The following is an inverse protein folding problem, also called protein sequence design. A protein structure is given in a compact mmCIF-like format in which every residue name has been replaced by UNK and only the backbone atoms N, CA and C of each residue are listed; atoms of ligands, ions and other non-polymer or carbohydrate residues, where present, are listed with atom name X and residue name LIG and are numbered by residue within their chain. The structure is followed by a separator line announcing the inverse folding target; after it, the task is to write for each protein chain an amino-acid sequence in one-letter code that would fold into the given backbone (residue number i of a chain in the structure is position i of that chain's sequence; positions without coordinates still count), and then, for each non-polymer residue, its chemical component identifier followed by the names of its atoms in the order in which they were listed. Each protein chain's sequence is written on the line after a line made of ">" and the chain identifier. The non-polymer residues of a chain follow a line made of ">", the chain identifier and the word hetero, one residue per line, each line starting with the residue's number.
data_IF_359039308058
#
_entry.id   IF_359039308058
#
_cell.length_a   1.000
_cell.length_b   1.000
_cell.length_c   1.000
_cell.angle_alpha   90.00
_cell.angle_beta   90.00
_cell.angle_gamma   90.00
#
_symmetry.space_group_name_H-M   'P 1'
#
loop_
_entity.id
_entity.type
_entity.pdbx_description
1 polymer ?
#
# COMPACT_ATOMS: atom_id res chain seq x y z
N UNK A 1 -11.95 -6.42 22.96
CA UNK A 1 -12.38 -6.48 21.44
C UNK A 1 -11.26 -7.20 20.86
N UNK A 2 -12.00 -7.27 20.14
CA UNK A 2 -11.50 -8.19 18.64
C UNK A 2 -11.76 -7.52 17.63
N UNK A 3 -10.53 -6.72 16.59
CA UNK A 3 -10.68 -6.32 15.35
C UNK A 3 -10.16 -7.13 14.16
N UNK A 4 -11.00 -7.35 13.07
CA UNK A 4 -11.10 -8.05 11.94
C UNK A 4 -10.77 -6.89 10.65
N UNK A 5 -9.88 -7.16 10.55
CA UNK A 5 -9.09 -6.41 9.24
C UNK A 5 -8.72 -7.40 7.89
N UNK A 6 -9.18 -6.65 6.56
CA UNK A 6 -9.62 -7.78 5.48
C UNK A 6 -8.12 -6.72 4.33
N UNK A 7 -7.57 -7.25 3.49
CA UNK A 7 -7.26 -6.53 2.86
C UNK A 7 -6.91 -7.11 1.43
N UNK A 8 -7.68 -6.36 -0.31
CA UNK A 8 -7.59 -7.03 -1.10
C UNK A 8 -7.35 -6.24 -2.42
N UNK A 9 -6.45 -6.54 -2.98
CA UNK A 9 -6.50 -6.10 -4.25
C UNK A 9 -7.76 -6.40 -5.29
N UNK A 10 -8.27 -5.62 -5.23
CA UNK A 10 -9.70 -5.86 -6.23
C UNK A 10 -9.78 -5.50 -7.71
N UNK A 11 -8.85 -5.31 -8.19
CA UNK A 11 -8.68 -4.87 -9.51
C UNK A 11 -9.45 -4.41 -10.23
N UNK A 12 -9.92 -2.92 -9.22
CA UNK A 12 -11.32 -2.17 -10.14
C UNK A 12 -12.25 -2.57 -9.19
N UNK A 13 -12.46 -1.50 -8.29
CA UNK A 13 -13.60 -1.62 -7.34
C UNK A 13 -14.86 -1.20 -7.74
N UNK A 14 -15.67 -0.57 -8.84
CA UNK A 14 -16.37 -0.65 -9.27
C UNK A 14 -17.94 -1.72 -9.55
N UNK A 15 -16.67 -2.78 -10.60
CA UNK A 15 -16.35 -4.28 -10.90
C UNK A 15 -17.24 -4.92 -9.89
N UNK A 16 -16.08 -4.85 -8.53
CA UNK A 16 -16.25 -5.81 -7.33
C UNK A 16 -17.92 -5.08 -7.07
N UNK A 17 -18.06 -3.84 -6.43
CA UNK A 17 -18.96 -3.42 -5.72
C UNK A 17 -20.53 -4.22 -7.14
N UNK A 18 -20.27 -3.86 -8.41
CA UNK A 18 -21.47 -4.34 -8.90
C UNK A 18 -21.55 -5.81 -9.07
N UNK A 19 -21.06 -6.64 -8.85
CA UNK A 19 -20.68 -7.73 -8.61
C UNK A 19 -21.46 -8.54 -7.08
N UNK A 20 -21.59 -7.67 -6.20
CA UNK A 20 -22.26 -8.12 -5.29
C UNK A 20 -23.24 -7.02 -4.87
N UNK A 21 -24.05 -6.13 -5.90
CA UNK A 21 -25.11 -5.38 -5.83
C UNK A 21 -24.85 -4.59 -4.74
N UNK A 22 -24.18 -4.14 -4.91
CA UNK A 22 -24.03 -2.88 -4.02
C UNK A 22 -22.52 -2.97 -2.98
N UNK A 23 -22.36 -1.48 -2.64
CA UNK A 23 -20.89 -1.46 -1.55
C UNK A 23 -21.28 -2.02 -0.19
N UNK A 24 -22.50 -1.62 0.27
CA UNK A 24 -22.77 -2.22 1.88
C UNK A 24 -23.07 -3.79 1.38
N UNK A 25 -23.50 -4.35 0.30
CA UNK A 25 -22.98 -5.72 0.59
C UNK A 25 -22.18 -6.94 0.50
N UNK A 26 -21.29 -5.95 0.04
CA UNK A 26 -19.78 -6.42 -0.40
C UNK A 26 -19.09 -6.37 1.18
N UNK A 27 -19.16 -5.16 1.86
CA UNK A 27 -18.69 -4.59 3.18
C UNK A 27 -19.21 -5.53 4.41
N UNK A 28 -20.07 -5.63 3.81
CA UNK A 28 -20.78 -7.07 5.37
C UNK A 28 -20.43 -8.40 4.63
N UNK A 29 -20.47 -8.75 3.39
CA UNK A 29 -19.93 -10.30 3.26
C UNK A 29 -17.86 -10.37 3.31
N UNK A 30 -17.39 -9.66 3.26
CA UNK A 30 -16.01 -9.67 4.03
C UNK A 30 -16.23 -10.14 5.33
N UNK A 31 -17.21 -9.87 6.32
CA UNK A 31 -17.16 -9.93 7.62
C UNK A 31 -15.56 -9.65 8.75
N UNK A 32 -15.50 -8.02 8.11
CA UNK A 32 -14.78 -7.15 9.14
C UNK A 32 -14.81 -5.81 9.49
N UNK A 33 -13.81 -5.32 10.21
CA UNK A 33 -14.15 -4.03 10.53
C UNK A 33 -13.20 -2.97 10.31
N UNK A 34 -12.13 -3.27 9.31
CA UNK A 34 -11.62 -2.39 8.20
C UNK A 34 -11.43 -3.08 6.88
N UNK A 35 -11.52 -2.64 6.03
CA UNK A 35 -11.53 -3.24 4.82
C UNK A 35 -10.47 -2.44 4.22
N UNK A 36 -9.41 -2.84 3.23
CA UNK A 36 -8.86 -2.65 2.76
C UNK A 36 -8.47 -3.11 1.33
N UNK A 37 -8.98 -1.59 0.13
CA UNK A 37 -8.72 -2.29 -1.18
C UNK A 37 -8.14 -1.40 -1.98
N UNK A 38 -7.14 -2.63 -2.58
CA UNK A 38 -5.89 -1.99 -3.92
C UNK A 38 -6.33 -2.20 -5.10
N UNK A 39 -5.97 -1.18 -6.41
CA UNK A 39 -6.44 -1.35 -7.36
C UNK A 39 -7.98 -0.89 -7.58
N UNK A 40 -8.28 0.18 -6.72
CA UNK A 40 -9.57 0.54 -7.34
C UNK A 40 -9.94 0.93 -8.46
N UNK A 41 -9.28 1.82 -9.01
CA UNK A 41 -8.82 1.94 -10.52
C UNK A 41 -9.78 3.50 -10.68
N UNK A 42 -10.19 4.13 -9.75
CA UNK A 42 -11.11 5.30 -9.68
C UNK A 42 -9.81 6.76 -9.88
N UNK A 43 -10.45 7.29 -10.58
CA UNK A 43 -10.09 8.70 -9.72
C UNK A 43 -11.00 9.51 -9.26
N UNK A 44 -10.59 10.92 -8.80
CA UNK A 44 -11.53 11.78 -7.96
C UNK A 44 -12.69 11.98 -8.53
N UNK A 45 -12.61 12.09 -10.18
CA UNK A 45 -14.06 12.42 -10.87
C UNK A 45 -14.65 11.33 -11.00
N UNK A 46 -14.22 10.36 -11.02
CA UNK A 46 -15.16 8.75 -11.05
C UNK A 46 -16.02 8.79 -9.57
N UNK A 47 -15.41 9.25 -8.42
CA UNK A 47 -15.83 8.52 -7.26
C UNK A 47 -17.22 9.30 -6.92
N UNK A 48 -18.31 8.05 -6.93
CA UNK A 48 -19.72 8.41 -6.80
C UNK A 48 -20.13 8.03 -5.24
N UNK A 49 -21.66 8.36 -5.00
CA UNK A 49 -22.17 7.99 -3.50
C UNK A 49 -21.71 6.60 -3.52
N UNK A 50 -22.37 5.25 -4.20
CA UNK A 50 -22.28 4.36 -4.49
C UNK A 50 -21.17 3.79 -4.55
N UNK A 51 -19.93 4.09 -4.40
CA UNK A 51 -18.77 3.49 -4.11
C UNK A 51 -17.72 3.90 -3.06
N UNK A 52 -18.46 5.25 -2.83
CA UNK A 52 -17.94 5.76 -1.59
C UNK A 52 -18.58 5.59 -0.12
N UNK A 53 -19.84 5.87 -0.03
CA UNK A 53 -20.80 5.44 0.89
C UNK A 53 -21.30 3.90 1.17
N UNK A 54 -21.18 3.51 2.03
CA UNK A 54 -22.48 2.73 3.07
C UNK A 54 -22.39 2.71 4.27
N UNK A 55 -23.91 2.53 4.81
CA UNK A 55 -24.33 2.92 5.87
C UNK A 55 -23.53 2.55 7.16
N UNK A 56 -23.39 3.12 8.19
CA UNK A 56 -22.44 2.63 9.49
C UNK A 56 -20.48 2.34 9.05
N UNK A 57 -20.79 2.95 7.57
CA UNK A 57 -18.87 2.66 7.40
C UNK A 57 -18.47 4.01 6.84
N UNK A 58 -17.06 4.16 6.97
CA UNK A 58 -16.36 5.64 7.22
C UNK A 58 -15.41 5.16 6.18
N UNK A 59 -15.45 5.76 4.54
CA UNK A 59 -13.84 5.30 3.52
C UNK A 59 -13.05 6.45 3.69
N UNK A 60 -11.85 6.46 3.08
CA UNK A 60 -10.43 7.17 2.72
C UNK A 60 -10.07 6.48 1.31
N UNK A 61 -9.74 7.65 0.40
CA UNK A 61 -8.88 6.63 -0.69
C UNK A 61 -8.14 7.82 -1.16
N UNK A 62 -7.13 6.97 -1.24
CA UNK A 62 -5.75 7.72 -2.65
C UNK A 62 -6.08 7.40 -4.37
N UNK A 63 -6.43 8.67 -4.64
CA UNK A 63 -6.30 8.29 -6.00
C UNK A 63 -5.18 8.50 -7.16
N UNK A 64 -5.04 8.15 -8.02
CA UNK A 64 -3.76 8.85 -8.93
C UNK A 64 -4.17 9.90 -9.46
N UNK A 65 -3.05 10.80 -9.70
CA UNK A 65 -3.34 12.07 -10.00
C UNK A 65 -2.62 12.43 -11.73
N UNK A 66 -2.14 10.81 -12.01
CA UNK A 66 -1.36 10.82 -13.69
C UNK A 66 -2.30 10.33 -14.45
N UNK A 67 -2.84 8.85 -14.61
CA UNK A 67 -3.26 7.91 -14.89
C UNK A 67 -4.77 7.28 -14.96
N UNK A 68 -5.71 7.87 -15.49
CA UNK A 68 -7.01 7.32 -15.65
C UNK A 68 -7.12 5.56 -15.67
N UNK A 69 -8.02 5.31 -14.60
CA UNK A 69 -7.93 3.67 -14.48
C UNK A 69 -6.87 2.88 -13.91
N UNK A 70 -6.04 3.87 -13.29
CA UNK A 70 -5.02 3.34 -12.58
C UNK A 70 -4.68 3.15 -11.36
N UNK A 71 -4.13 2.05 -10.77
CA UNK A 71 -3.74 2.15 -9.50
C UNK A 71 -5.02 2.75 -8.14
N UNK A 72 -4.81 3.54 -7.02
CA UNK A 72 -5.55 3.79 -6.32
C UNK A 72 -6.05 2.97 -5.10
N UNK A 73 -6.16 3.06 -4.00
CA UNK A 73 -6.69 2.33 -3.36
C UNK A 73 -7.48 3.10 -2.28
N UNK A 74 -8.46 2.38 -1.30
CA UNK A 74 -9.53 2.84 -0.11
C UNK A 74 -9.16 2.08 0.73
N UNK A 75 -9.55 2.58 1.77
CA UNK A 75 -9.93 2.18 3.51
C UNK A 75 -11.60 2.31 3.86
N UNK A 76 -11.45 1.08 4.38
CA UNK A 76 -13.65 1.71 4.88
C UNK A 76 -13.45 0.86 6.55
N UNK A 77 -13.80 1.92 7.36
CA UNK A 77 -13.94 1.68 8.82
C UNK A 77 -15.14 1.55 9.26
N UNK A 78 -15.65 0.70 10.19
CA UNK A 78 -16.84 0.23 10.73
C UNK A 78 -17.00 1.54 11.56
N UNK A 79 -17.98 2.14 11.91
CA UNK A 79 -17.79 3.05 12.77
C UNK A 79 -18.87 3.24 14.23
N UNK A 80 -18.89 1.83 14.30
CA UNK A 80 -19.30 1.28 15.78
C UNK A 80 -17.77 0.65 16.57
N UNK A 81 -16.73 0.39 15.92
CA UNK A 81 -15.81 -0.35 16.18
C UNK A 81 -14.93 0.39 15.94
N UNK A 82 -14.37 0.54 14.81
CA UNK A 82 -13.01 1.33 14.13
C UNK A 82 -13.44 2.67 13.59
N UNK A 83 -13.29 3.34 14.91
CA UNK A 83 -13.59 5.07 14.49
C UNK A 83 -12.09 5.09 14.05
N UNK A 84 -12.39 5.71 12.93
CA UNK A 84 -10.77 6.69 12.49
C UNK A 84 -10.56 8.35 13.35
N UNK A 85 -9.76 8.08 13.86
CA UNK A 85 -9.08 9.51 15.14
C UNK A 85 -8.78 10.19 13.19
N UNK A 86 -8.04 9.90 12.46
CA UNK A 86 -7.23 10.51 11.89
C UNK A 86 -7.15 9.41 9.86
N UNK A 87 -7.22 10.07 8.77
CA UNK A 87 -6.40 9.30 7.84
C UNK A 87 -6.11 10.64 6.84
N UNK A 88 -4.86 10.04 6.21
CA UNK A 88 -4.15 10.56 5.52
C UNK A 88 -3.68 10.05 3.96
N UNK A 89 -3.72 10.45 3.04
CA UNK A 89 -3.59 10.56 1.68
C UNK A 89 -1.98 10.54 1.51
N UNK A 90 -1.47 9.67 0.97
CA UNK A 90 -0.04 9.43 0.49
C UNK A 90 0.77 9.11 1.85
N UNK A 91 1.89 9.21 2.29
CA UNK A 91 2.60 8.69 3.81
C UNK A 91 3.75 9.84 3.51
N UNK A 92 3.88 10.77 2.70
CA UNK A 92 5.15 11.68 2.60
C UNK A 92 4.70 12.98 3.41
N UNK A 93 3.24 13.51 3.22
CA UNK A 93 2.89 14.39 3.67
C UNK A 93 2.90 16.05 2.85
N UNK A 94 3.60 15.25 1.76
CA UNK A 94 3.94 15.79 0.19
C UNK A 94 2.43 16.55 -0.55
N UNK A 95 1.49 16.20 -0.31
CA UNK A 95 -0.03 15.86 -0.75
C UNK A 95 -1.02 17.16 0.25
N UNK A 96 -0.18 16.83 1.39
CA UNK A 96 -0.93 18.19 2.28
C UNK A 96 -0.42 19.69 2.23
N UNK A 97 0.93 19.92 1.38
CA UNK A 97 0.91 21.36 1.44
C UNK A 97 0.23 22.09 0.84
N UNK A 98 0.46 23.30 1.47
CA UNK A 98 -0.57 24.54 1.18
C UNK A 98 -0.96 24.89 -0.51
N UNK A 99 -1.40 25.17 -0.87
CA UNK A 99 -1.78 25.74 -2.34
C UNK A 99 -0.91 26.72 -2.68
N UNK A 100 -0.26 26.63 -3.64
CA UNK A 100 0.81 27.37 -4.25
C UNK A 100 2.33 27.24 -3.69
N UNK A 101 2.24 26.55 -2.94
CA UNK A 101 3.13 26.03 -2.13
C UNK A 101 4.54 25.46 -3.28
N UNK A 102 5.76 25.89 -3.35
CA UNK A 102 6.79 24.69 -4.32
C UNK A 102 6.88 23.19 -3.38
N UNK A 103 7.41 22.21 -3.76
CA UNK A 103 7.64 20.96 -2.92
C UNK A 103 9.08 20.95 -2.72
N UNK A 104 10.27 22.18 -3.78
CA UNK A 104 11.26 21.82 -3.36
C UNK A 104 11.79 23.49 -2.59
N UNK A 105 10.62 24.29 -2.12
CA UNK A 105 10.48 25.15 -1.61
C UNK A 105 10.98 25.08 -0.02
N UNK A 106 11.82 26.29 0.46
CA UNK A 106 12.53 26.04 2.10
C UNK A 106 10.82 26.18 2.87
N UNK A 107 9.69 26.90 2.19
CA UNK A 107 8.66 26.81 3.06
C UNK A 107 7.99 24.89 3.03
N UNK A 108 8.23 24.30 1.95
CA UNK A 108 7.98 23.08 1.77
C UNK A 108 8.84 22.16 2.96
N UNK A 109 10.03 22.44 2.91
CA UNK A 109 10.93 21.68 3.49
C UNK A 109 10.54 22.04 5.51
N UNK A 110 10.26 22.87 5.62
CA UNK A 110 9.69 23.58 6.85
C UNK A 110 8.83 22.86 7.26
N UNK A 111 8.02 22.80 6.45
CA UNK A 111 6.29 21.32 6.21
C UNK A 111 6.55 19.77 6.40
N UNK A 112 7.37 19.67 5.65
CA UNK A 112 7.84 18.02 5.35
C UNK A 112 8.47 17.43 6.89
N UNK A 113 8.96 16.24 6.74
CA UNK A 113 9.78 15.73 7.67
C UNK A 113 11.09 16.05 7.18
N UNK A 114 11.79 16.17 7.73
CA UNK A 114 13.54 16.79 8.06
C UNK A 114 14.59 15.50 6.88
N UNK A 115 13.36 13.86 7.60
CA UNK A 115 14.15 12.85 7.33
C UNK A 115 13.57 12.79 5.72
N UNK A 116 13.16 13.03 4.95
CA UNK A 116 12.84 12.92 3.54
C UNK A 116 14.44 13.60 2.92
N UNK A 117 14.51 14.96 3.34
CA UNK A 117 15.71 15.68 2.95
C UNK A 117 17.18 14.87 3.50
N UNK A 118 17.30 14.13 4.51
CA UNK A 118 17.95 13.39 4.64
C UNK A 118 18.19 12.25 4.15
N UNK A 119 16.99 11.97 3.62
CA UNK A 119 17.13 10.48 2.79
C UNK A 119 17.79 10.36 1.24
N UNK A 120 18.05 12.30 0.98
CA UNK A 120 17.79 12.57 -0.45
C UNK A 120 16.97 12.70 -1.04
N UNK A 121 15.39 12.58 -0.45
CA UNK A 121 14.42 13.12 -1.04
C UNK A 121 13.73 14.33 -1.53
N UNK A 122 13.74 14.70 -2.61
CA UNK A 122 13.23 15.92 -3.16
C UNK A 122 11.89 15.58 -2.86
N UNK A 123 11.29 17.37 -3.09
CA UNK A 123 9.71 17.78 -2.90
C UNK A 123 9.21 17.14 -3.63
N UNK A 124 9.75 16.87 -5.07
CA UNK A 124 8.62 16.85 -6.44
C UNK A 124 8.88 15.09 -6.50
N UNK A 125 9.99 14.68 -5.71
CA UNK A 125 10.30 12.90 -5.66
C UNK A 125 8.76 12.46 -5.01
N UNK A 126 9.04 12.93 -3.82
CA UNK A 126 7.70 12.83 -2.66
C UNK A 126 6.75 13.03 -3.22
N UNK A 127 6.01 14.31 -3.74
CA UNK A 127 4.93 14.52 -5.08
C UNK A 127 4.50 13.23 -5.76
N UNK A 128 5.56 12.48 -6.80
CA UNK A 128 5.63 11.58 -7.57
C UNK A 128 5.15 10.37 -7.05
N UNK A 129 6.05 10.23 -5.60
CA UNK A 129 5.03 8.57 -4.76
C UNK A 129 4.22 8.73 -4.50
N UNK A 130 3.88 10.35 -3.83
CA UNK A 130 2.39 9.68 -3.48
C UNK A 130 1.50 9.84 -4.53
N UNK A 131 1.85 10.66 -5.55
CA UNK A 131 0.81 11.07 -6.87
C UNK A 131 0.22 9.88 -7.57
N UNK A 132 0.54 8.94 -7.05
CA UNK A 132 0.23 7.69 -7.46
C UNK A 132 -1.46 6.95 -7.18
N UNK A 133 -1.65 7.71 -5.63
CA UNK A 133 -2.45 7.27 -5.13
C UNK A 133 -2.54 5.51 -4.47
N UNK A 134 -1.09 5.09 -4.05
CA UNK A 134 -1.11 3.77 -3.29
C UNK A 134 -0.55 3.57 -2.39
N UNK A 135 -1.16 4.86 -1.14
CA UNK A 135 -0.87 4.78 0.01
C UNK A 135 -2.47 5.48 0.61
N UNK A 136 -2.79 4.32 1.37
CA UNK A 136 -3.34 5.50 2.67
C UNK A 136 -3.31 5.06 3.91
N UNK A 137 -2.95 5.85 5.30
CA UNK A 137 -3.00 5.93 6.34
C UNK A 137 -3.62 6.60 7.05
N UNK A 138 -4.75 5.41 7.84
CA UNK A 138 -5.71 5.33 8.81
C UNK A 138 -5.87 4.98 10.49
N UNK A 139 -5.48 6.33 11.08
CA UNK A 139 -5.36 6.44 12.55
C UNK A 139 -6.09 5.64 13.56
N UNK A 140 -7.04 4.66 13.99
CA UNK A 140 -7.77 4.12 14.89
C UNK A 140 -7.72 4.44 16.30
N UNK A 141 -6.59 5.10 16.89
CA UNK A 141 -6.25 5.67 18.04
C UNK A 141 -5.54 4.50 18.37
N UNK A 142 -5.93 3.08 18.85
CA UNK A 142 -4.86 2.16 19.01
C UNK A 142 -4.49 1.68 18.11
N UNK A 143 -4.40 1.47 17.28
CA UNK A 143 -3.41 0.92 15.70
C UNK A 143 -3.65 2.03 14.98
N UNK A 144 -2.14 2.33 13.88
CA UNK A 144 -2.48 2.96 12.50
C UNK A 144 -2.26 1.51 11.62
N UNK A 145 -3.19 1.87 10.46
CA UNK A 145 -3.20 0.82 9.39
C UNK A 145 -2.82 1.85 7.94
N UNK A 146 -1.62 0.59 7.80
CA UNK A 146 -1.07 1.26 6.68
C UNK A 146 -1.83 0.66 5.38
N UNK A 147 -2.62 1.18 4.49
CA UNK A 147 -3.23 -0.11 3.66
C UNK A 147 -2.09 0.73 2.11
N UNK A 148 -1.46 -0.34 1.50
CA UNK A 148 -0.30 0.04 0.26
C UNK A 148 -0.73 -0.83 -1.04
N UNK A 149 -0.47 -0.10 -2.16
CA UNK A 149 -0.30 -0.92 -3.40
C UNK A 149 0.82 -0.52 -3.60
N UNK A 150 1.41 -1.97 -3.62
CA UNK A 150 3.19 -1.54 -3.87
C UNK A 150 3.66 -1.62 -5.46
N UNK A 151 4.64 -1.03 -6.18
CA UNK A 151 4.70 -1.09 -7.55
C UNK A 151 5.03 -1.93 -8.17
N UNK A 152 4.06 -2.48 -9.49
CA UNK A 152 4.85 -3.80 -9.96
C UNK A 152 5.40 -3.67 -10.96
N UNK A 153 6.40 -4.77 -11.16
CA UNK A 153 7.53 -4.54 -12.40
C UNK A 153 6.89 -5.68 -13.53
N UNK A 154 6.13 -5.21 -14.12
CA UNK A 154 5.13 -5.75 -15.14
C UNK A 154 6.12 -5.55 -17.04
N UNK A 155 6.87 -5.23 -17.07
CA UNK A 155 7.86 -4.61 -18.19
C UNK A 155 9.59 -5.60 -17.88
N UNK A 156 9.97 -6.21 -18.58
CA UNK A 156 11.61 -6.91 -18.68
C UNK A 156 12.12 -5.51 -19.08
N UNK A 157 11.69 -5.24 -20.49
CA UNK A 157 12.57 -3.77 -20.68
C UNK A 157 12.98 -3.08 -19.60
N UNK A 158 11.75 -2.85 -19.10
CA UNK A 158 12.14 -1.57 -18.20
C UNK A 158 12.42 -2.30 -16.68
N UNK A 159 12.72 -3.39 -16.91
CA UNK A 159 12.47 -3.93 -15.23
C UNK A 159 13.57 -3.14 -14.48
N UNK A 160 14.60 -2.59 -14.54
CA UNK A 160 15.61 -2.07 -13.87
C UNK A 160 15.22 -0.57 -12.99
N UNK A 161 14.56 0.06 -14.19
CA UNK A 161 13.91 1.45 -14.03
C UNK A 161 13.06 1.38 -12.86
N UNK A 162 11.96 0.28 -13.23
CA UNK A 162 11.06 0.07 -12.65
C UNK A 162 11.52 -0.30 -11.45
N UNK A 163 12.09 -1.13 -11.09
CA UNK A 163 12.79 -1.29 -9.66
C UNK A 163 13.38 -0.53 -8.94
N UNK A 164 14.06 -0.03 -9.80
CA UNK A 164 14.69 1.77 -9.07
C UNK A 164 13.45 2.20 -8.32
N UNK A 165 12.32 2.95 -9.35
CA UNK A 165 10.52 3.57 -8.78
C UNK A 165 10.15 2.77 -7.43
N UNK A 166 9.99 1.37 -7.56
CA UNK A 166 10.00 0.80 -6.59
C UNK A 166 11.08 0.96 -5.17
N UNK A 167 11.62 0.61 -5.49
CA UNK A 167 12.89 0.85 -4.10
C UNK A 167 12.81 2.27 -3.77
N UNK A 168 12.60 3.23 -4.32
CA UNK A 168 12.80 4.56 -4.05
C UNK A 168 11.05 4.52 -3.33
N UNK A 169 9.78 3.62 -3.45
CA UNK A 169 8.99 4.28 -2.72
C UNK A 169 9.07 3.39 -1.56
N UNK A 170 9.50 1.98 -1.55
CA UNK A 170 9.69 1.73 -0.69
C UNK A 170 10.77 2.04 0.69
N UNK A 171 11.65 2.50 0.16
CA UNK A 171 12.65 3.33 1.10
C UNK A 171 11.94 4.58 1.76
N UNK A 172 11.00 5.48 0.66
CA UNK A 172 10.46 6.49 1.50
C UNK A 172 9.10 5.91 2.61
N UNK A 173 8.60 4.17 2.15
CA UNK A 173 7.46 4.37 3.40
C UNK A 173 8.23 3.52 4.22
N UNK A 174 9.69 2.78 4.09
CA UNK A 174 9.85 2.29 5.52
C UNK A 174 10.31 3.39 6.35
N UNK A 175 10.79 4.60 5.83
CA UNK A 175 11.00 5.80 6.61
C UNK A 175 9.46 6.58 7.35
N UNK A 176 8.29 6.09 6.93
CA UNK A 176 6.94 6.58 7.60
C UNK A 176 7.25 5.38 8.46
N UNK A 177 6.93 4.49 8.22
CA UNK A 177 6.89 3.36 9.08
C UNK A 177 7.73 3.78 10.54
N UNK A 178 9.09 3.71 10.19
CA UNK A 178 9.79 3.70 11.55
C UNK A 178 9.52 5.25 11.99
N UNK A 179 8.92 6.34 11.40
CA UNK A 179 8.20 7.50 12.11
C UNK A 179 7.27 7.51 12.96
N UNK A 180 5.95 6.52 12.78
CA UNK A 180 5.12 5.92 13.58
C UNK A 180 5.71 4.69 14.74
N UNK A 181 6.68 4.49 14.21
CA UNK A 181 7.01 3.34 15.44
C UNK A 181 7.57 4.17 16.70
N UNK A 182 9.04 4.85 16.10
CA UNK A 182 9.26 5.79 17.21
C UNK A 182 7.90 6.78 17.88
N UNK A 183 7.14 7.22 17.32
CA UNK A 183 6.47 7.54 17.93
C UNK A 183 5.82 7.08 18.57
N UNK A 184 5.85 5.41 19.38
CA UNK A 184 5.26 4.64 20.08
C UNK A 184 3.70 4.00 19.55
N UNK A 185 3.51 4.03 18.24
CA UNK A 185 2.40 3.94 17.61
C UNK A 185 2.59 2.57 17.16
N UNK A 186 1.05 1.67 17.32
CA UNK A 186 0.96 -0.06 17.11
C UNK A 186 0.67 0.45 15.37
N UNK A 187 1.77 -0.28 14.64
CA UNK A 187 1.37 0.00 12.98
C UNK A 187 0.68 -1.19 12.60
N UNK A 188 0.21 -1.26 11.57
CA UNK A 188 -0.25 -2.55 10.77
C UNK A 188 -0.20 -1.66 9.30
N UNK A 189 0.76 -2.70 8.39
CA UNK A 189 1.07 -2.43 6.95
C UNK A 189 -0.13 -3.64 6.20
N UNK A 190 -0.53 -3.29 5.45
CA UNK A 190 -1.36 -4.00 4.85
C UNK A 190 -1.39 -3.67 3.13
N UNK A 191 -1.45 -4.98 2.24
CA UNK A 191 -1.75 -4.56 1.07
C UNK A 191 -1.44 -5.38 0.20
N UNK A 192 -1.40 -5.30 -1.36
CA UNK A 192 -0.40 -6.13 -2.39
C UNK A 192 0.36 -4.85 -2.21
N UNK A 193 1.65 -5.57 -1.77
CA UNK A 193 3.38 -5.42 -2.10
C UNK A 193 4.05 -5.37 -3.30
N UNK A 194 3.34 -6.52 -4.14
CA UNK A 194 4.06 -7.18 -5.38
C UNK A 194 5.42 -7.47 -4.92
N UNK A 195 5.18 -8.04 -3.96
CA UNK A 195 6.70 -8.89 -3.36
C UNK A 195 6.08 -10.62 -2.81
N UNK A 196 6.64 -11.67 -3.29
CA UNK A 196 6.93 -12.32 -2.66
C UNK A 196 7.90 -12.73 -2.02
N UNK A 197 8.30 -12.93 -0.76
CA UNK A 197 9.38 -12.55 0.30
C UNK A 197 10.57 -14.08 0.10
N UNK A 198 9.65 -15.70 -0.19
CA UNK A 198 10.11 -16.82 0.18
C UNK A 198 10.03 -17.64 -0.95
N UNK A 199 10.76 -18.90 -1.28
CA UNK A 199 10.18 -19.16 -2.28
C UNK A 199 9.22 -19.95 -2.23
N UNK A 200 8.89 -20.41 -0.92
CA UNK A 200 7.04 -21.16 -0.96
C UNK A 200 6.01 -20.13 -1.01
N UNK A 201 6.52 -19.56 -1.22
CA UNK A 201 5.16 -17.79 -1.86
C UNK A 201 5.38 -17.54 -3.37
N UNK A 202 6.05 -18.62 -3.92
CA UNK A 202 5.80 -18.67 -5.31
C UNK A 202 5.28 -19.84 -5.86
N UNK A 203 4.84 -20.53 -6.81
CA UNK A 203 4.46 -21.68 -7.43
C UNK A 203 5.69 -22.02 -8.14
N UNK A 204 5.99 -23.22 -7.94
CA UNK A 204 7.10 -24.18 -8.72
C UNK A 204 8.59 -23.40 -8.04
N UNK A 205 8.89 -22.47 -7.43
CA UNK A 205 9.86 -21.70 -7.26
C UNK A 205 10.61 -22.86 -5.93
N UNK A 206 11.76 -22.85 -6.26
CA UNK A 206 13.29 -23.70 -5.58
C UNK A 206 14.18 -22.53 -4.33
N UNK A 207 14.75 -23.01 -3.82
CA UNK A 207 15.39 -22.38 -3.32
C UNK A 207 16.67 -22.12 -4.22
N UNK A 208 17.01 -23.02 -4.90
CA UNK A 208 18.05 -22.67 -6.46
C UNK A 208 17.66 -21.74 -7.04
N UNK A 209 16.44 -21.60 -7.57
CA UNK A 209 16.08 -20.85 -8.79
C UNK A 209 15.55 -19.09 -8.42
N UNK A 210 15.29 -19.28 -6.60
CA UNK A 210 14.80 -18.12 -6.43
C UNK A 210 15.66 -16.97 -5.90
N UNK A 211 15.84 -16.00 -6.35
CA UNK A 211 16.47 -14.69 -5.86
C UNK A 211 16.04 -13.66 -4.67
N UNK A 212 16.70 -14.07 -3.97
CA UNK A 212 16.12 -13.93 -2.56
C UNK A 212 16.77 -12.43 -2.35
N UNK A 213 18.03 -12.27 -2.89
CA UNK A 213 18.90 -10.93 -3.21
C UNK A 213 18.04 -10.16 -4.20
N UNK A 214 17.45 -10.03 -4.75
CA UNK A 214 16.45 -9.30 -5.41
C UNK A 214 15.94 -8.01 -4.32
N UNK A 215 16.43 -6.75 -4.91
CA UNK A 215 16.49 -5.78 -3.73
C UNK A 215 15.16 -5.33 -3.19
N UNK A 216 13.85 -5.63 -3.82
CA UNK A 216 12.78 -5.81 -2.73
C UNK A 216 12.26 -6.72 -1.92
N UNK A 217 12.73 -8.23 -2.26
CA UNK A 217 12.67 -9.42 -1.84
C UNK A 217 13.65 -8.80 0.05
N UNK A 218 14.86 -8.45 -0.60
CA UNK A 218 15.78 -8.42 0.66
C UNK A 218 15.38 -7.06 1.20
N UNK A 219 14.80 -5.76 0.71
CA UNK A 219 14.08 -4.77 1.65
C UNK A 219 12.61 -5.48 2.74
N UNK A 220 12.26 -6.65 2.00
CA UNK A 220 10.78 -6.87 2.58
C UNK A 220 11.52 -8.38 3.71
N UNK A 221 12.45 -8.77 3.76
CA UNK A 221 12.80 -9.88 4.65
C UNK A 221 13.83 -8.93 5.59
N UNK A 222 14.62 -7.67 5.35
CA UNK A 222 15.07 -7.14 6.44
C UNK A 222 13.83 -6.14 7.51
N UNK A 223 12.98 -5.85 6.73
CA UNK A 223 11.74 -5.07 7.79
C UNK A 223 11.17 -6.35 8.41
N UNK A 224 11.01 -7.64 8.61
CA UNK A 224 10.70 -8.39 8.94
C UNK A 224 11.33 -8.92 10.06
N UNK A 225 13.19 -9.05 9.79
CA UNK A 225 13.86 -9.40 10.68
C UNK A 225 14.60 -8.92 11.56
N UNK A 226 14.57 -7.41 11.28
CA UNK A 226 15.81 -6.36 12.01
C UNK A 226 14.92 -5.09 12.11
N UNK A 227 14.56 -4.63 13.48
CA UNK A 227 14.13 -3.33 13.96
C UNK A 227 15.55 -2.64 14.07
N UNK A 228 17.04 -3.37 12.96
CA UNK A 228 17.89 -1.97 13.16
C UNK A 228 18.03 -1.31 11.81
N UNK A 229 18.08 0.16 11.58
CA UNK A 229 19.02 0.79 10.27
C UNK A 229 19.63 0.01 9.56
N UNK A 230 19.96 0.25 8.34
CA UNK A 230 20.78 -0.44 7.37
C UNK A 230 22.11 -0.20 7.82
N UNK A 231 22.55 -1.21 7.72
CA UNK A 231 24.29 -0.83 7.27
C UNK A 231 25.11 0.10 7.67
N UNK A 232 25.55 0.99 8.37
CA UNK A 232 26.03 1.88 8.66
C UNK A 232 27.80 1.76 7.86
N UNK A 233 28.37 1.08 6.63
CA UNK A 233 29.06 0.93 6.42
C UNK A 233 28.96 0.30 5.35
N UNK A 234 29.00 0.65 3.83
CA UNK A 234 29.93 0.85 2.71
C UNK A 234 29.34 2.19 1.95
N UNK A 235 29.76 3.18 1.87
CA UNK A 235 29.34 4.17 0.75
C UNK A 235 29.34 3.55 -0.34
N UNK A 236 28.40 2.83 -1.13
CA UNK A 236 27.28 2.71 -2.33
C UNK A 236 26.50 4.28 -1.95
N UNK A 237 27.13 4.96 -3.05
CA UNK A 237 26.08 6.38 -3.68
C UNK A 237 24.71 5.94 -3.73
N UNK A 238 24.07 5.53 -3.21
CA UNK A 238 22.61 5.06 -3.33
C UNK A 238 21.45 6.62 -4.09
N UNK A 239 22.29 7.33 -3.90
CA UNK A 239 21.80 8.60 -4.78
C UNK A 239 21.85 8.86 -6.25
N UNK A 240 21.58 7.93 -6.78
CA UNK A 240 21.49 8.31 -8.53
C UNK A 240 20.22 8.79 -8.47
N UNK A 241 20.04 10.14 -8.66
CA UNK A 241 18.64 10.73 -8.81
C UNK A 241 18.11 10.32 -10.36
N UNK A 242 17.09 10.32 -10.45
CA UNK A 242 16.19 10.14 -11.68
C UNK A 242 16.82 10.69 -12.97
N UNK A 243 16.85 9.98 -13.86
CA UNK A 243 17.26 10.79 -14.77
C UNK A 243 16.07 10.84 -16.05
N UNK A 244 15.44 12.01 -15.59
CA UNK A 244 14.20 12.48 -16.17
C UNK A 244 14.43 12.54 -17.41
N UNK A 245 14.03 11.03 -18.27
CA UNK A 245 13.95 11.11 -19.64
C UNK A 245 12.76 11.92 -20.36
N UNK A 246 13.90 12.97 -21.09
CA UNK A 246 12.57 13.30 -21.87
C UNK A 246 11.30 12.99 -22.94
N UNK A 247 10.51 13.34 -23.32
CA UNK A 247 9.31 12.68 -24.14
C UNK A 247 9.97 12.86 -25.39
N UNK A 248 10.24 12.08 -26.40
CA UNK A 248 10.72 12.09 -27.74
C UNK A 248 9.33 11.19 -28.69
N UNK A 249 9.15 12.01 -29.14
CA UNK A 249 8.06 11.63 -30.00
C UNK A 249 8.09 10.48 -31.17
N UNK A 250 7.06 9.34 -32.28
CA UNK A 250 7.77 9.12 -33.07
C UNK A 250 8.20 7.29 -33.10
N UNK A 251 7.72 6.52 -33.63
CA UNK A 251 7.25 5.93 -34.72
C UNK A 251 7.53 5.25 -35.54
N UNK A 252 6.80 3.76 -35.76
CA UNK A 252 7.07 2.88 -36.94
C UNK A 252 7.18 1.29 -36.20
N UNK A 253 6.23 0.53 -36.16
CA UNK A 253 6.15 -0.90 -36.84
C UNK A 253 7.89 -1.71 -37.47
N UNK A 254 8.41 -2.24 -36.91
CA UNK A 254 8.48 -3.68 -37.61
C UNK A 254 8.64 -4.80 -36.66
N UNK A 255 7.73 -6.19 -37.29
CA UNK A 255 8.28 -7.98 -36.49
C UNK A 255 8.93 -8.37 -36.94
N UNK A 256 9.53 -9.04 -35.77
CA UNK A 256 10.38 -10.39 -36.12
C UNK A 256 11.47 -10.65 -36.54
N UNK A 257 12.26 -11.86 -36.66
CA UNK A 257 13.49 -12.81 -36.57
C UNK A 257 14.76 -12.15 -35.23
N UNK A 258 15.37 -13.37 -34.39
CA UNK A 258 14.98 -14.26 -34.59
C UNK A 258 15.67 -15.03 -33.18
N UNK A 259 15.19 -16.55 -32.70
CA UNK A 259 15.74 -17.59 -31.76
C UNK A 259 17.16 -17.92 -32.30
N UNK A 260 18.04 -18.05 -31.48
CA UNK A 260 18.72 -19.58 -31.68
C UNK A 260 20.46 -18.87 -31.92
N UNK A 261 21.50 -18.86 -30.87
CA UNK A 261 22.26 -20.06 -31.26
C UNK A 261 23.32 -19.88 -29.79
N UNK A 262 23.78 -20.15 -29.31
CA UNK A 262 25.19 -21.01 -28.51
C UNK A 262 26.60 -19.64 -28.30
N UNK A 263 26.36 -20.12 -26.96
CA UNK A 263 27.81 -20.65 -26.44
C UNK A 263 29.24 -20.33 -26.13
N UNK A 264 29.52 -20.12 -25.37
CA UNK A 264 31.12 -19.78 -24.74
C UNK A 264 31.29 -19.60 -23.46
N UNK A 265 31.46 -20.45 -22.86
CA UNK A 265 31.99 -20.59 -21.75
C UNK A 265 33.56 -20.10 -21.61
N UNK A 266 33.79 -18.82 -20.39
CA UNK A 266 35.78 -18.83 -20.03
C UNK A 266 35.90 -18.29 -18.59
N UNK A 267 36.77 -19.18 -18.16
CA UNK A 267 36.70 -19.34 -16.57
C UNK A 267 38.38 -18.90 -16.17
N UNK A 268 38.76 -17.84 -15.53
CA UNK A 268 39.90 -17.90 -15.44
C UNK A 268 39.88 -17.04 -14.10
N UNK A 269 40.82 -17.28 -13.51
CA UNK A 269 40.61 -17.05 -11.72
C UNK A 269 42.06 -15.81 -12.07
N UNK A 270 41.91 -14.81 -10.95
CA UNK A 270 43.44 -14.66 -9.95
C UNK A 270 42.83 -13.43 -9.25
N UNK A 271 44.04 -14.11 -7.90
CA UNK A 271 43.89 -13.73 -6.31
C UNK A 271 44.85 -12.53 -6.43
N UNK A 272 45.08 -11.48 -5.48
CA UNK A 272 45.87 -10.54 -5.03
C UNK A 272 45.32 -9.89 -3.29
N UNK A 273 46.03 -10.58 -2.39
CA UNK A 273 45.47 -10.02 -0.95
C UNK A 273 46.66 -8.75 -0.65
N UNK A 274 46.30 -7.78 0.47
CA UNK A 274 47.75 -7.13 1.19
C UNK A 274 47.12 -5.86 1.18
N UNK A 275 47.57 -5.05 2.60
CA UNK A 275 47.07 -5.39 3.98
C UNK A 275 46.48 -4.12 4.44
N UNK A 276 46.00 -3.99 6.13
CA UNK A 276 46.00 -3.11 6.97
C UNK A 276 47.01 -2.43 7.45
N UNK A 277 46.50 -1.33 7.76
CA UNK A 277 46.99 0.25 8.60
C UNK A 277 46.04 0.50 9.66
N UNK A 278 46.15 0.70 10.62
CA UNK A 278 45.63 1.15 12.22
C UNK A 278 45.55 2.49 12.13
N UNK A 279 44.31 3.36 13.07
CA UNK A 279 44.45 4.05 14.23
C UNK A 279 43.31 4.91 14.59
N UNK A 280 43.31 4.93 15.95
CA UNK A 280 42.34 6.09 16.79
C UNK A 280 41.16 5.98 17.42
N UNK A 281 41.46 5.28 18.08
CA UNK A 281 40.40 5.48 19.19
C UNK A 281 40.12 7.09 20.03
N UNK A 282 38.88 7.43 19.48
CA UNK A 282 38.13 8.38 20.17
C UNK A 282 37.00 8.58 20.37
N UNK A 283 35.88 8.64 21.53
CA UNK A 283 34.89 9.39 22.06
C UNK A 283 33.63 8.12 21.91
N UNK A 284 33.39 7.77 23.03
CA UNK A 284 31.80 7.39 23.58
C UNK A 284 30.88 7.93 22.73
N UNK A 285 29.85 7.58 21.52
CA UNK A 285 28.39 8.27 21.33
C UNK A 285 27.37 6.87 22.12
N UNK A 286 26.64 7.82 22.54
CA UNK A 286 25.51 7.44 23.13
C UNK A 286 25.09 6.71 22.77
N UNK A 287 24.41 5.63 23.07
CA UNK A 287 23.86 4.36 22.67
C UNK A 287 22.36 5.04 21.96
N UNK A 288 22.47 4.02 20.59
CA UNK A 288 20.89 4.65 20.11
C UNK A 288 19.93 4.60 20.75
N UNK A 289 19.03 5.36 20.32
CA UNK A 289 17.88 4.97 20.94
C UNK A 289 16.95 3.31 20.29
N UNK A 290 16.72 2.97 20.78
CA UNK A 290 15.63 1.91 20.73
C UNK A 290 15.87 1.49 19.22
N UNK A 291 16.15 0.43 18.73
CA UNK A 291 15.79 -0.52 17.41
C UNK A 291 14.00 -0.35 17.54
N UNK A 292 13.58 -0.38 16.75
CA UNK A 292 12.18 -0.33 16.63
C UNK A 292 11.52 -1.92 16.27
N UNK A 293 10.35 -2.31 16.95
CA UNK A 293 10.34 -3.69 16.88
C UNK A 293 10.06 -4.12 15.08
N UNK A 294 10.10 -5.16 14.86
CA UNK A 294 10.36 -6.20 13.84
C UNK A 294 9.01 -6.20 13.15
N UNK A 295 8.79 -5.99 12.01
CA UNK A 295 7.36 -6.12 11.40
C UNK A 295 7.16 -7.64 11.38
N UNK A 296 5.93 -8.48 11.79
CA UNK A 296 5.62 -9.67 12.11
C UNK A 296 4.73 -10.22 10.31
N UNK A 297 4.88 -10.69 9.52
CA UNK A 297 4.13 -11.56 8.63
C UNK A 297 3.32 -12.22 9.25
N UNK A 298 1.90 -11.79 9.68
CA UNK A 298 0.74 -12.39 10.43
C UNK A 298 0.76 -13.73 9.83
N UNK A 299 0.55 -14.12 8.66
CA UNK A 299 0.00 -15.31 7.71
C UNK A 299 0.82 -15.90 8.31
N UNK A 300 2.35 -16.54 7.96
CA UNK A 300 3.46 -16.85 8.42
C UNK A 300 3.71 -16.97 9.87
N UNK A 301 3.22 -16.32 10.61
CA UNK A 301 3.10 -16.36 12.27
C UNK A 301 2.34 -17.49 12.64
N UNK A 302 1.23 -17.58 12.37
CA UNK A 302 -0.23 -18.60 12.22
C UNK A 302 -0.09 -19.73 11.26
N UNK A 303 0.74 -19.64 9.57
CA UNK A 303 0.68 -20.67 8.91
C UNK A 303 2.08 -20.69 8.93
N UNK A 304 2.96 -21.25 9.59
CA UNK A 304 4.45 -21.00 9.25
C UNK A 304 5.07 -22.28 8.16
N UNK A 305 4.42 -23.37 7.86
CA UNK A 305 4.67 -24.52 6.83
C UNK A 305 3.82 -24.37 6.40
N UNK A 306 2.39 -23.73 6.33
CA UNK A 306 1.41 -23.87 4.62
C UNK A 306 1.77 -23.82 3.58
N UNK A 307 2.12 -24.75 2.37
CA UNK A 307 2.04 -24.71 0.95
C UNK A 307 0.97 -24.03 0.56
N UNK A 308 1.32 -23.60 -0.68
CA UNK A 308 0.45 -23.34 -1.81
C UNK A 308 -0.54 -22.18 -1.52
N UNK A 309 -0.60 -21.42 -0.50
CA UNK A 309 -1.34 -19.81 0.10
C UNK A 309 -0.92 -19.00 -0.69
N UNK A 310 -1.33 -18.87 -2.38
CA UNK A 310 -1.19 -17.56 -3.20
C UNK A 310 -2.05 -16.93 -2.44
N UNK A 311 -2.32 -15.96 -3.33
CA UNK A 311 -3.30 -14.59 -3.07
C UNK A 311 -3.56 -14.11 -4.35
N UNK A 312 -2.53 -14.27 -5.28
CA UNK A 312 -2.62 -13.80 -6.98
C UNK A 312 -2.07 -14.51 -7.99
N UNK A 313 -3.20 -14.81 -9.47
CA UNK A 313 -2.76 -15.50 -10.18
C UNK A 313 -3.40 -14.95 -11.19
N UNK A 314 -2.45 -15.32 -12.16
CA UNK A 314 -2.84 -14.71 -13.58
C UNK A 314 -4.20 -15.12 -14.40
N UNK A 315 -5.15 -14.26 -14.69
CA UNK A 315 -6.56 -13.82 -15.23
C UNK A 315 -6.89 -14.74 -16.76
N UNK A 316 -5.31 -14.83 -17.16
CA UNK A 316 -5.72 -15.44 -18.60
C UNK A 316 -5.12 -16.49 -19.32
N UNK A 317 -4.57 -17.53 -18.63
CA UNK A 317 -3.86 -18.71 -18.13
C UNK A 317 -4.65 -20.00 -17.40
N UNK A 318 -5.47 -19.25 -16.81
CA UNK A 318 -6.39 -20.48 -16.04
C UNK A 318 -5.27 -21.06 -15.07
N UNK A 319 -4.62 -19.90 -14.62
CA UNK A 319 -3.42 -20.31 -13.25
C UNK A 319 -4.22 -20.44 -11.83
N UNK A 320 -5.23 -19.75 -11.70
CA UNK A 320 -6.04 -19.87 -10.45
C UNK A 320 -6.57 -21.32 -10.02
N UNK A 321 -7.09 -21.93 -11.92
CA UNK A 321 -8.06 -23.61 -11.16
C UNK A 321 -6.53 -24.35 -11.33
N UNK A 322 -5.42 -24.20 -11.37
CA UNK A 322 -4.12 -24.95 -11.18
C UNK A 322 -3.03 -24.42 -10.16
N UNK A 323 -4.07 -23.54 -9.39
CA UNK A 323 -3.17 -22.87 -8.12
C UNK A 323 -1.76 -22.39 -8.25
N UNK A 324 -1.78 -22.26 -9.87
CA UNK A 324 -0.25 -21.42 -10.06
C UNK A 324 -0.06 -19.99 -9.62
N UNK A 325 0.29 -19.53 -8.89
CA UNK A 325 0.33 -18.67 -8.29
C UNK A 325 1.51 -18.03 -7.43
N UNK A 326 1.44 -16.78 -6.48
CA UNK A 326 2.36 -15.75 -5.83
C UNK A 326 1.37 -15.58 -4.89
N UNK A 327 2.01 -15.39 -3.56
CA UNK A 327 1.60 -14.69 -2.43
C UNK A 327 2.25 -13.68 -2.22
N UNK A 328 1.41 -12.62 -2.40
CA UNK A 328 2.09 -11.07 -2.77
C UNK A 328 1.17 -9.84 -2.01
N UNK A 329 -0.13 -10.31 -1.17
CA UNK A 329 -0.59 -9.63 -0.27
C UNK A 329 0.09 -10.21 0.86
N UNK A 330 -0.03 -9.01 1.59
CA UNK A 330 0.58 -8.98 3.06
C UNK A 330 -0.17 -8.58 4.24
N UNK A 331 -0.30 -8.81 5.52
CA UNK A 331 -0.54 -8.19 6.53
C UNK A 331 0.59 -8.24 7.50
N UNK A 332 1.31 -6.94 7.91
CA UNK A 332 2.71 -6.99 8.30
C UNK A 332 2.32 -6.27 9.77
N UNK A 333 2.41 -6.79 11.15
CA UNK A 333 2.22 -5.81 12.03
C UNK A 333 3.79 -5.30 12.86
N UNK A 334 3.74 -4.62 13.29
CA UNK A 334 4.95 -3.81 14.20
C UNK A 334 4.15 -3.82 15.78
N UNK A 335 4.86 -4.70 16.44
CA UNK A 335 4.38 -4.62 17.61
C UNK A 335 5.38 -5.97 18.50
N UNK A 336 6.01 -6.76 18.53
CA UNK A 336 6.74 -7.54 18.77
C UNK A 336 6.03 -9.14 18.55
N UNK A 337 4.64 -9.08 17.99
CA UNK A 337 3.61 -10.32 18.32
C UNK A 337 2.21 -9.65 19.37
N UNK A 338 2.31 -8.71 20.30
CA UNK A 338 1.52 -8.69 20.84
C UNK A 338 -0.15 -7.73 20.16
N UNK A 339 0.00 -7.41 18.85
CA UNK A 339 -0.90 -7.37 18.12
C UNK A 339 -1.62 -8.72 17.89
N UNK A 340 -0.86 -9.71 17.80
CA UNK A 340 -1.17 -11.46 16.90
C UNK A 340 -1.63 -11.74 18.44
N UNK A 341 -3.09 -12.15 18.19
CA UNK A 341 -3.67 -13.11 19.20
C UNK A 341 -2.72 -14.24 18.99
N UNK A 342 -3.15 -14.90 20.82
CA UNK A 342 -2.32 -15.89 21.23
C UNK A 342 -2.39 -17.16 20.17
N UNK A 343 -1.08 -17.61 19.89
CA UNK A 343 -1.62 -19.05 18.74
C UNK A 343 -2.11 -19.91 19.31
N UNK A 344 -3.52 -20.43 18.81
CA UNK A 344 -3.95 -21.75 19.44
C UNK A 344 -3.22 -22.78 19.48
N UNK A 345 -2.36 -23.09 20.71
CA UNK A 345 -1.60 -24.05 21.08
C UNK A 345 -3.27 -25.00 21.02
N UNK A 346 -2.41 -26.44 20.81
CA UNK A 346 -3.29 -28.08 20.81
C UNK A 346 -3.38 -27.76 22.45
N UNK A 347 -4.62 -28.36 22.62
CA UNK A 347 -4.63 -29.19 23.76
C UNK A 347 -3.38 -29.89 24.48
N UNK A 348 -2.98 -29.51 25.36
CA UNK A 348 -2.33 -30.22 26.31
C UNK A 348 -3.33 -30.74 27.35
N UNK A 349 -3.45 -32.40 27.45
CA UNK A 349 -4.11 -32.29 28.12
C UNK A 349 -3.68 -32.46 29.54
N UNK A 350 -4.41 -32.79 30.48
CA UNK A 350 -4.61 -32.67 32.25
C UNK A 350 -3.24 -33.32 32.54
N UNK A 351 -2.24 -32.36 32.87
CA UNK A 351 -0.92 -33.23 33.65
C UNK A 351 -1.43 -32.19 34.92
N UNK A 352 -1.34 -32.97 36.24
CA UNK A 352 -1.85 -32.02 37.30
C UNK A 352 -0.46 -31.85 38.16
N UNK A 353 -1.19 -30.80 38.89
CA UNK A 353 -0.90 -30.76 40.53
C UNK A 353 0.52 -29.64 40.49
N UNK A 354 0.54 -29.10 41.09
CA UNK A 354 2.30 -28.01 41.20
C UNK A 354 1.90 -26.54 41.66
N UNK A 355 1.32 -26.28 42.63
CA UNK A 355 1.39 -24.65 42.56
C UNK A 355 2.38 -24.69 43.72
N UNK A 356 2.91 -23.28 42.85
CA UNK A 356 4.26 -22.69 43.63
C UNK A 356 4.04 -20.56 43.26
N UNK A 357 3.87 -20.22 44.53
CA UNK A 357 3.96 -19.03 44.52
C UNK A 357 4.28 -17.96 43.49
N UNK A 358 3.14 -17.15 43.60
CA UNK A 358 3.43 -15.88 43.00
C UNK A 358 4.28 -14.45 43.32
N UNK A 359 5.61 -14.18 42.95
CA UNK A 359 6.38 -12.71 43.00
C UNK A 359 6.21 -11.94 42.11
N UNK A 360 5.37 -10.79 42.70
CA UNK A 360 4.85 -10.12 42.00
C UNK A 360 6.23 -9.26 41.78
N UNK A 361 6.41 -8.47 40.20
CA UNK A 361 7.57 -7.47 39.83
C UNK A 361 5.88 -6.18 39.10
N UNK A 362 5.98 -5.74 39.63
CA UNK A 362 5.47 -4.31 39.57
C UNK A 362 5.52 -3.70 38.27
N UNK A 363 4.78 -3.68 37.74
CA UNK A 363 4.29 -3.23 36.09
C UNK A 363 4.34 -1.69 36.19
N UNK A 364 5.35 -1.29 36.45
CA UNK A 364 5.40 0.28 36.21
C UNK A 364 4.86 0.80 34.81
N UNK A 365 3.65 1.44 34.96
CA UNK A 365 2.69 2.58 34.09
C UNK A 365 3.82 2.72 32.72
N UNK A 366 3.42 2.87 31.48
CA UNK A 366 4.35 3.20 30.72
C UNK A 366 4.26 4.68 30.06
N UNK A 367 5.69 5.49 30.63
CA UNK A 367 5.84 6.44 30.46
C UNK A 367 5.35 7.34 29.50
N UNK A 368 5.24 8.63 30.05
CA UNK A 368 4.21 9.32 28.80
C UNK A 368 4.72 9.31 27.44
N UNK A 369 3.77 8.78 26.37
CA UNK A 369 4.00 8.77 24.64
C UNK A 369 4.23 9.87 24.31
N UNK A 370 5.43 10.12 24.09
CA UNK A 370 6.04 11.77 23.75
C UNK A 370 5.20 12.23 22.49
N UNK A 371 4.67 13.31 22.31
CA UNK A 371 3.36 13.44 22.00
C UNK A 371 4.49 13.27 19.93
N UNK A 372 3.23 12.61 19.41
CA UNK A 372 3.90 12.52 18.31
C UNK A 372 3.87 13.56 17.22
N UNK A 373 4.57 14.16 16.69
CA UNK A 373 4.96 15.41 15.74
C UNK A 373 3.54 15.75 15.28
N UNK A 374 3.01 16.99 15.12
CA UNK A 374 2.08 17.71 14.82
C UNK A 374 1.62 17.08 13.16
N UNK A 375 3.06 17.03 12.24
CA UNK A 375 3.03 16.68 11.01
C UNK A 375 2.81 15.06 10.76
N UNK A 376 2.93 14.25 11.88
CA UNK A 376 2.35 12.49 11.45
C UNK A 376 0.84 12.04 11.11
N UNK A 377 -0.04 13.05 11.18
CA UNK A 377 -1.28 13.24 11.55
C UNK A 377 -1.98 14.26 11.04
N UNK A 378 -1.83 15.25 10.23
CA UNK A 378 -2.03 16.52 9.63
C UNK A 378 -3.20 16.43 8.55
N UNK A 379 -3.79 15.45 7.80
CA UNK A 379 -4.78 15.45 6.98
C UNK A 379 -6.32 15.64 8.28
N UNK A 380 -6.57 16.19 8.99
CA UNK A 380 -7.68 16.15 9.76
C UNK A 380 -8.97 15.66 8.82
N UNK A 381 -9.44 14.49 9.47
CA UNK A 381 -10.63 13.19 9.34
C UNK A 381 -11.71 13.92 9.03
N UNK A 382 -12.09 15.42 9.25
CA UNK A 382 -13.13 16.11 9.16
C UNK A 382 -13.10 16.92 7.47
N UNK A 383 -11.77 17.01 7.58
CA UNK A 383 -11.97 17.92 5.94
C UNK A 383 -12.03 17.00 4.94
N UNK A 384 -11.55 15.59 5.21
CA UNK A 384 -11.72 14.77 4.23
C UNK A 384 -13.23 14.03 3.99
N UNK A 385 -13.88 13.88 4.71
CA UNK A 385 -15.42 13.71 4.83
C UNK A 385 -16.04 14.53 4.38
N UNK A 386 -16.15 16.19 4.94
CA UNK A 386 -16.41 17.24 4.38
C UNK A 386 -16.25 17.23 2.64
N UNK A 387 -15.22 17.11 2.17
CA UNK A 387 -14.69 17.39 0.80
C UNK A 387 -15.41 16.10 0.21
N UNK A 388 -15.68 14.59 0.55
CA UNK A 388 -16.41 13.30 0.05
C UNK A 388 -18.21 14.04 -0.39
N UNK A 389 -18.48 14.48 0.65
CA UNK A 389 -19.89 14.94 1.20
C UNK A 389 -20.41 16.34 0.43
N UNK A 390 -19.32 17.07 -0.07
CA UNK A 390 -19.21 18.72 -0.78
C UNK A 390 -19.17 17.54 -2.16
N UNK A 391 -18.49 17.08 -2.58
CA UNK A 391 -18.40 15.96 -4.06
C UNK A 391 -19.18 15.53 -4.30
N UNK A 392 -19.86 14.31 -3.39
CA UNK A 392 -21.15 13.56 -4.12
C UNK A 392 -22.08 14.45 -4.69
N UNK A 393 -22.89 15.45 -3.05
CA UNK A 393 -23.43 16.67 -3.47
C UNK A 393 -23.65 16.98 -4.90
N UNK A 394 -22.68 17.74 -5.40
CA UNK A 394 -22.18 18.06 -5.96
C UNK A 394 -22.23 17.28 -7.35
N UNK A 395 -21.87 15.92 -7.21
CA UNK A 395 -22.03 15.30 -8.50
C UNK A 395 -23.70 15.36 -9.01
N UNK A 396 -24.49 15.11 -7.58
CA UNK A 396 -25.44 13.96 -7.55
C UNK A 396 -26.41 15.27 -8.55
N UNK A 397 -26.24 16.79 -8.11
CA UNK A 397 -26.98 17.94 -8.55
C UNK A 397 -26.75 17.79 -10.01
N UNK A 398 -25.51 17.85 -10.75
CA UNK A 398 -25.19 18.00 -11.84
C UNK A 398 -25.46 16.44 -12.65
N UNK A 399 -25.69 15.36 -11.87
CA UNK A 399 -26.28 14.13 -12.78
C UNK A 399 -28.22 14.45 -12.80
N UNK A 400 -28.56 15.48 -11.72
CA UNK A 400 -30.05 15.58 -11.68
C UNK A 400 -29.89 16.29 -13.12
N UNK A 401 -29.38 17.89 -13.09
CA UNK A 401 -29.62 18.66 -14.16
C UNK A 401 -29.30 17.97 -15.30
N UNK A 402 -28.43 17.03 -15.36
CA UNK A 402 -28.50 16.03 -17.29
C UNK A 402 -30.07 15.71 -17.47
N UNK A 403 -30.59 14.54 -16.21
CA UNK A 403 -32.05 13.96 -16.25
C UNK A 403 -32.52 15.31 -16.96
N UNK A 404 -33.00 16.25 -16.15
CA UNK A 404 -33.67 17.10 -16.15
C UNK A 404 -33.94 17.73 -17.84
N UNK A 405 -32.31 17.90 -18.65
CA UNK A 405 -32.25 18.24 -19.89
C UNK A 405 -32.31 17.15 -20.75
N UNK A 406 -32.20 16.15 -20.58
CA UNK A 406 -32.75 14.86 -21.43
C UNK A 406 -34.38 14.56 -21.27
N UNK A 407 -34.62 14.68 -20.17
CA UNK A 407 -36.17 14.44 -20.08
C UNK A 407 -36.97 15.94 -21.04
N UNK A 408 -36.30 16.88 -20.98
CA UNK A 408 -37.12 18.33 -21.53
C UNK A 408 -36.37 17.68 -23.12
N UNK A 409 -35.76 17.25 -23.85
CA UNK A 409 -34.85 16.75 -24.46
C UNK A 409 -36.25 15.68 -25.23
N UNK A 410 -36.20 14.89 -24.20
CA UNK A 410 -37.14 13.92 -24.64
C UNK A 410 -38.94 14.23 -24.85
N UNK A 411 -39.24 15.18 -24.30
CA UNK A 411 -40.56 15.91 -24.49
C UNK A 411 -40.50 17.00 -25.84
N UNK A 412 -39.61 17.55 -26.01
CA UNK A 412 -39.34 18.33 -27.70
C UNK A 412 -39.67 17.57 -28.67
N UNK A 413 -39.81 16.08 -28.72
CA UNK A 413 -40.43 15.38 -29.83
C UNK A 413 -42.19 16.02 -30.56
N UNK A 414 -41.99 16.48 -31.76
CA UNK A 414 -42.79 17.35 -32.39
C UNK A 414 -44.29 16.19 -32.08
N UNK A 415 -45.52 17.39 -31.68
CA UNK A 415 -47.21 16.84 -31.05
C UNK A 415 -47.38 17.11 -33.20
N UNK A 416 -47.26 16.34 -34.34
CA UNK A 416 -47.22 16.41 -35.74
C UNK A 416 -47.53 15.12 -36.51
N UNK A 417 -47.72 13.95 -35.37
CA UNK A 417 -48.56 13.47 -36.79
C UNK A 417 -49.88 12.52 -35.90
N UNK A 418 -50.78 13.10 -36.25
CA UNK A 418 -52.11 12.38 -35.98
C UNK A 418 -52.63 11.29 -37.01
N UNK A 419 -53.63 10.20 -36.45
CA UNK A 419 -53.76 9.15 -37.21
C UNK A 419 -54.53 9.24 -38.49
N UNK A 420 -54.09 9.30 -39.51
CA UNK A 420 -54.88 9.60 -40.46
C UNK A 420 -55.83 7.75 -40.43
N UNK A 421 -57.33 8.61 -40.40
CA UNK A 421 -58.16 7.57 -40.56
C UNK A 421 -58.85 7.02 -42.02
N UNK A 422 -58.92 5.32 -41.83
CA UNK A 422 -59.06 4.82 -42.97
C UNK A 422 -60.38 5.27 -43.32
N UNK A 423 -61.10 5.37 -44.88
CA UNK A 423 -62.05 5.22 -45.58
C UNK A 423 -62.14 5.23 -47.39
N UNK A 424 -62.69 3.59 -47.97
CA UNK A 424 -63.25 3.93 -49.09
C UNK A 424 -62.37 4.52 -50.44
N UNK A 425 -61.97 3.26 -51.28
CA UNK A 425 -62.72 2.12 -51.89
C UNK A 425 -63.02 2.48 -52.85
N UNK A 426 -62.62 1.10 -54.44
CA UNK A 426 -63.35 0.50 -55.32
C UNK A 426 -62.89 -0.74 -55.77
#
# INVERSE_FOLDING_TARGET
>A
MRLRLVTWNVNGLRRIVTAFGGLGPLLESLHADVVCFQETKLTRGMLERDLALADGWESFFAFTRGKVGYSGVATFCRRDVAVPRHAEEGFTGALALPPGVRPDSAAAAAALHPRWAAAGLGGEELLQLDGEGRVVVTDLGAVVVVNVYGPAITSEERAAERMGYKMRFYQALQLRLDDLLAGGRRVVMCGDLNIAPEPADVCGATPRDFNAQREDRAWLSALMTRGSAPPASESRSWAKPLSVGGASSGGGSDWAEGWAQEAGEDWTSDEDEAPAEALGTVGGRAAAAGAAAPFVDTFRAFHPQRQHAYTCWNTSSGARVNNYGSRIDHILAADGGALLPAPAGRAAGPSGGGAAGAAGTGATAPAAVAACPSWVVAARRQRWQRWQRLRIARSAVAAAARAVEAAAAAGAGDPAQGPATAASGS
#
